data_IF_225596042260
#
_entry.id   IF_225596042260
#
_cell.length_a   1.000
_cell.length_b   1.000
_cell.length_c   1.000
_cell.angle_alpha   90.00
_cell.angle_beta   90.00
_cell.angle_gamma   90.00
#
_symmetry.space_group_name_H-M   'P 1'
#
loop_
_entity.id
_entity.type
_entity.pdbx_description
1 polymer ?
#
# COMPACT_ATOMS: atom_id res chain seq x y z
N UNK A 1 12.14 9.66 -17.33
CA UNK A 1 11.68 11.05 -18.36
C UNK A 1 13.06 10.79 -19.28
N UNK A 2 12.84 11.42 -20.66
CA UNK A 2 14.17 11.96 -21.36
C UNK A 2 14.66 12.94 -21.29
N UNK A 3 16.00 12.97 -20.60
CA UNK A 3 17.11 13.79 -20.35
C UNK A 3 17.00 14.74 -21.16
N UNK A 4 17.33 14.44 -22.43
CA UNK A 4 17.39 15.70 -23.70
C UNK A 4 16.47 16.57 -23.61
N UNK A 5 15.50 16.25 -23.47
CA UNK A 5 13.92 17.39 -23.92
C UNK A 5 13.78 17.84 -22.31
N UNK A 6 13.26 19.42 -22.69
CA UNK A 6 12.52 20.26 -21.76
C UNK A 6 11.42 19.43 -20.87
N UNK A 7 10.51 19.84 -20.07
CA UNK A 7 9.31 19.78 -19.74
C UNK A 7 8.43 19.66 -20.76
N UNK A 8 8.32 20.53 -20.95
CA UNK A 8 6.97 21.10 -22.42
C UNK A 8 7.43 19.54 -23.24
N UNK A 9 9.04 19.15 -23.95
CA UNK A 9 9.23 19.08 -24.57
C UNK A 9 9.29 17.42 -24.70
N UNK A 10 8.86 17.01 -23.63
CA UNK A 10 8.31 15.35 -22.64
C UNK A 10 6.83 15.15 -22.80
N UNK A 11 6.33 16.75 -22.66
CA UNK A 11 5.03 16.41 -22.41
C UNK A 11 4.18 15.98 -24.24
N UNK A 12 5.31 17.26 -24.56
CA UNK A 12 4.72 17.06 -25.93
C UNK A 12 5.10 15.61 -26.50
N UNK A 13 5.94 15.24 -26.17
CA UNK A 13 6.43 14.02 -27.24
C UNK A 13 5.88 12.79 -27.76
N UNK A 14 4.89 12.53 -26.89
CA UNK A 14 3.62 11.32 -27.55
C UNK A 14 2.53 11.87 -28.50
N UNK A 15 2.40 13.31 -28.52
CA UNK A 15 1.72 13.82 -29.47
C UNK A 15 2.59 14.40 -30.65
N UNK A 16 3.81 14.38 -30.66
CA UNK A 16 4.76 14.61 -32.05
C UNK A 16 4.33 13.06 -32.57
N UNK A 17 4.62 12.06 -31.95
CA UNK A 17 4.97 10.46 -32.31
C UNK A 17 3.67 10.07 -33.04
N UNK A 18 1.99 10.83 -32.59
CA UNK A 18 0.63 11.01 -32.80
C UNK A 18 0.63 11.30 -34.21
N UNK A 19 1.72 12.16 -34.45
CA UNK A 19 1.59 13.38 -35.68
C UNK A 19 0.56 14.28 -35.56
N UNK A 20 0.48 14.67 -34.43
CA UNK A 20 -0.04 15.84 -34.10
C UNK A 20 0.38 17.30 -35.05
N UNK A 21 -0.40 18.68 -35.38
CA UNK A 21 -0.27 19.63 -35.66
C UNK A 21 0.66 20.31 -34.93
N UNK A 22 1.83 21.23 -34.87
CA UNK A 22 2.53 21.86 -33.82
C UNK A 22 1.99 23.00 -32.87
N UNK A 23 0.70 23.26 -33.68
CA UNK A 23 -0.33 24.38 -33.21
C UNK A 23 -0.90 24.04 -32.17
N UNK A 24 -1.60 22.77 -32.46
CA UNK A 24 -2.16 22.28 -31.75
C UNK A 24 -1.61 21.35 -29.96
N UNK A 25 -0.01 21.27 -30.39
CA UNK A 25 0.67 20.41 -29.41
C UNK A 25 1.04 21.38 -28.31
N UNK A 26 1.39 22.48 -29.02
CA UNK A 26 1.43 23.77 -28.18
C UNK A 26 0.64 23.96 -26.88
N UNK A 27 -0.66 23.98 -27.66
CA UNK A 27 -1.97 24.27 -26.97
C UNK A 27 -2.26 23.45 -25.57
N UNK A 28 -2.31 21.90 -26.00
CA UNK A 28 -2.40 20.72 -25.51
C UNK A 28 -1.45 20.64 -24.08
N UNK A 29 -0.38 20.60 -24.74
CA UNK A 29 1.18 21.12 -23.37
C UNK A 29 1.01 21.94 -22.68
N UNK A 30 0.60 23.10 -23.25
CA UNK A 30 0.42 24.85 -22.06
C UNK A 30 -0.90 24.19 -21.36
N UNK A 31 -1.96 23.17 -21.47
CA UNK A 31 -3.37 23.02 -20.75
C UNK A 31 -2.83 22.29 -19.76
N UNK A 32 -1.89 21.22 -20.07
CA UNK A 32 -1.45 20.25 -19.43
C UNK A 32 -0.73 20.58 -18.46
N UNK A 33 0.22 21.55 -18.32
CA UNK A 33 1.33 22.00 -17.57
C UNK A 33 0.85 23.03 -16.65
N UNK A 34 -0.38 23.63 -17.04
CA UNK A 34 -1.55 24.38 -16.24
C UNK A 34 -2.28 22.61 -15.13
N UNK A 35 -2.63 22.10 -15.86
CA UNK A 35 -3.56 21.20 -15.52
C UNK A 35 -2.54 20.13 -13.91
N UNK A 36 -1.32 20.17 -14.37
CA UNK A 36 0.14 20.05 -13.25
C UNK A 36 0.40 20.61 -11.99
N UNK A 37 0.44 22.15 -12.58
CA UNK A 37 0.84 22.68 -11.57
C UNK A 37 2.60 23.36 -12.31
N UNK A 38 3.00 23.20 -13.29
CA UNK A 38 4.05 23.19 -13.70
C UNK A 38 4.44 24.18 -14.82
N UNK A 39 3.50 25.05 -15.71
CA UNK A 39 3.66 25.91 -16.32
C UNK A 39 4.91 27.00 -16.37
N UNK A 40 5.02 27.40 -15.20
CA UNK A 40 7.20 27.96 -15.09
C UNK A 40 8.03 26.97 -14.90
N UNK A 41 7.74 25.58 -14.98
CA UNK A 41 8.57 24.97 -15.12
C UNK A 41 8.79 24.30 -17.19
N UNK A 42 8.00 25.19 -17.45
CA UNK A 42 8.23 24.40 -18.82
C UNK A 42 9.49 24.25 -20.07
N UNK A 43 10.27 25.36 -19.44
CA UNK A 43 11.66 25.20 -20.48
C UNK A 43 12.79 24.75 -19.64
N UNK A 44 12.47 24.16 -17.94
CA UNK A 44 13.60 23.26 -17.18
C UNK A 44 13.49 22.14 -17.73
N UNK A 45 14.52 21.64 -17.58
CA UNK A 45 15.25 20.00 -18.06
C UNK A 45 14.86 18.93 -16.46
N UNK A 46 14.88 17.73 -16.75
CA UNK A 46 14.16 16.95 -15.93
C UNK A 46 14.98 16.37 -15.04
N UNK A 47 16.60 17.02 -14.67
CA UNK A 47 17.82 17.21 -14.18
C UNK A 47 17.77 18.19 -13.12
N UNK A 48 16.54 19.61 -13.38
CA UNK A 48 16.47 20.54 -12.62
C UNK A 48 14.95 20.36 -11.37
N UNK A 49 14.89 19.18 -11.59
CA UNK A 49 13.20 18.97 -10.67
C UNK A 49 13.19 18.38 -9.97
N UNK A 50 12.72 18.74 -8.93
CA UNK A 50 12.52 17.65 -7.75
C UNK A 50 11.82 16.32 -7.93
N UNK A 51 11.60 14.84 -7.23
CA UNK A 51 11.21 13.92 -7.69
C UNK A 51 9.15 13.86 -7.73
N UNK A 52 8.79 14.75 -7.03
CA UNK A 52 7.24 14.71 -6.97
C UNK A 52 6.92 15.72 -8.81
N UNK A 53 7.53 16.40 -8.97
CA UNK A 53 7.92 17.23 -10.31
C UNK A 53 8.25 16.27 -11.49
N UNK A 54 8.82 15.66 -11.06
CA UNK A 54 9.31 14.48 -12.03
C UNK A 54 8.55 13.60 -12.80
N UNK A 55 7.47 13.23 -11.10
CA UNK A 55 6.19 12.27 -11.34
C UNK A 55 5.12 13.16 -11.94
N UNK A 56 5.17 14.80 -11.68
CA UNK A 56 3.95 15.46 -12.45
C UNK A 56 4.20 15.69 -13.54
N UNK A 57 5.39 15.98 -14.39
CA UNK A 57 5.81 15.47 -15.83
C UNK A 57 5.18 13.88 -16.27
N UNK A 58 6.15 13.22 -15.83
CA UNK A 58 5.14 12.00 -16.11
C UNK A 58 3.81 11.66 -16.19
N UNK A 59 2.82 11.72 -15.91
CA UNK A 59 1.54 12.53 -15.28
C UNK A 59 0.97 12.97 -16.69
N UNK A 60 1.43 14.41 -17.46
CA UNK A 60 0.98 15.16 -17.81
C UNK A 60 1.23 14.58 -19.07
N UNK A 61 2.29 13.76 -19.43
CA UNK A 61 3.04 13.24 -20.41
C UNK A 61 2.32 11.96 -20.80
N UNK A 62 1.46 11.21 -19.61
CA UNK A 62 0.53 9.99 -20.00
C UNK A 62 -0.51 10.82 -20.50
N UNK A 63 -1.08 12.06 -20.24
CA UNK A 63 -2.21 12.16 -20.23
C UNK A 63 -2.49 12.63 -21.65
N UNK A 64 -1.14 13.32 -22.21
CA UNK A 64 -1.28 13.88 -23.53
C UNK A 64 -1.81 13.50 -24.79
N UNK A 65 -2.11 12.06 -24.80
CA UNK A 65 -3.10 12.26 -25.96
C UNK A 65 -4.32 11.60 -25.48
N UNK A 66 -5.00 11.86 -24.44
CA UNK A 66 -6.37 11.55 -23.87
C UNK A 66 -6.32 10.30 -23.80
N UNK A 67 -5.82 9.42 -23.01
CA UNK A 67 -6.14 8.25 -22.83
C UNK A 67 -7.42 8.10 -21.82
N UNK A 68 -8.10 6.92 -22.10
CA UNK A 68 -9.04 6.66 -21.02
C UNK A 68 -8.49 5.44 -19.86
N UNK A 69 -7.64 5.30 -19.74
CA UNK A 69 -6.76 4.70 -18.73
C UNK A 69 -5.30 4.77 -18.83
N UNK A 70 -5.36 5.71 -17.15
CA UNK A 70 -3.70 5.94 -17.18
C UNK A 70 -3.29 4.31 -15.91
N UNK A 71 -1.87 4.03 -16.06
CA UNK A 71 -1.53 2.81 -15.30
C UNK A 71 -0.41 3.25 -14.59
N UNK A 72 -0.43 3.52 -13.64
CA UNK A 72 0.82 4.20 -12.86
C UNK A 72 1.26 3.04 -11.68
N UNK A 73 2.64 2.81 -12.16
CA UNK A 73 3.41 1.66 -11.58
C UNK A 73 4.46 2.07 -10.51
N UNK A 74 4.11 1.49 -8.78
CA UNK A 74 4.92 1.85 -8.19
C UNK A 74 5.32 4.08 -8.44
N UNK A 75 4.28 4.51 -8.50
CA UNK A 75 4.47 6.23 -8.76
C UNK A 75 5.30 7.10 -7.99
N UNK A 76 4.63 6.75 -6.60
CA UNK A 76 5.34 7.14 -5.32
C UNK A 76 5.95 6.37 -4.41
N UNK A 77 6.89 5.48 -4.82
CA UNK A 77 8.15 4.78 -4.20
C UNK A 77 9.40 5.09 -3.44
N UNK A 78 9.54 6.59 -4.53
CA UNK A 78 10.57 6.72 -3.96
C UNK A 78 10.65 8.74 -3.41
N UNK A 79 8.92 9.01 -3.08
CA UNK A 79 9.10 10.25 -3.14
C UNK A 79 8.64 10.28 -1.43
N UNK A 80 9.18 11.05 -0.60
CA UNK A 80 8.75 11.28 0.58
C UNK A 80 7.11 11.52 0.90
N UNK A 81 6.56 11.50 2.10
CA UNK A 81 4.68 11.07 2.24
C UNK A 81 4.39 12.76 2.17
N UNK A 82 4.72 13.90 2.03
CA UNK A 82 4.23 14.33 1.71
C UNK A 82 3.99 14.76 0.30
N UNK A 83 4.77 14.82 -0.26
CA UNK A 83 5.08 14.29 -2.06
C UNK A 83 4.20 13.55 -2.66
N UNK A 84 4.37 12.70 -1.81
CA UNK A 84 3.47 10.94 -2.27
C UNK A 84 1.75 11.75 -2.17
N UNK A 85 1.12 11.95 -1.24
CA UNK A 85 -0.03 12.96 -0.88
C UNK A 85 -0.30 13.63 -2.21
N UNK A 86 0.70 15.09 -2.64
CA UNK A 86 0.84 16.24 -3.63
C UNK A 86 0.22 15.02 -5.01
N UNK A 87 0.96 13.79 -5.14
CA UNK A 87 0.89 13.10 -6.41
C UNK A 87 -0.55 12.25 -6.47
N UNK A 88 -0.75 11.66 -5.69
CA UNK A 88 -2.00 11.29 -5.17
C UNK A 88 -3.30 11.73 -5.44
N UNK A 89 -3.37 13.15 -4.72
CA UNK A 89 -4.35 14.01 -5.50
C UNK A 89 -4.31 14.43 -7.01
N UNK A 90 -2.92 14.85 -7.50
CA UNK A 90 -3.19 15.02 -8.54
C UNK A 90 -3.74 13.58 -9.34
N UNK A 91 -3.34 12.22 -9.03
CA UNK A 91 -4.54 11.18 -9.56
C UNK A 91 -5.64 11.37 -9.42
N UNK A 92 -6.25 11.59 -8.47
CA UNK A 92 -7.74 11.61 -7.84
C UNK A 92 -8.47 12.81 -9.15
N UNK A 93 -7.66 14.28 -8.82
CA UNK A 93 -8.03 15.08 -9.84
C UNK A 93 -8.23 14.45 -11.32
N UNK A 94 -7.56 13.53 -11.80
CA UNK A 94 -7.30 13.46 -13.49
C UNK A 94 -8.49 12.41 -12.93
N UNK A 95 -9.22 11.43 -12.31
CA UNK A 95 -10.12 10.58 -12.55
C UNK A 95 -11.33 11.49 -12.72
N UNK A 96 -11.18 12.36 -11.62
CA UNK A 96 -12.63 13.18 -10.97
C UNK A 96 -13.33 14.10 -12.10
N UNK A 97 -12.08 14.78 -12.80
CA UNK A 97 -12.06 15.96 -13.52
C UNK A 97 -12.30 15.53 -15.13
N UNK A 98 -11.42 14.77 -15.59
CA UNK A 98 -10.58 13.76 -16.90
C UNK A 98 -11.68 12.79 -16.71
N UNK A 99 -12.36 12.23 -16.00
CA UNK A 99 -12.63 10.73 -16.07
C UNK A 99 -12.21 9.78 -16.45
N UNK A 100 -10.68 9.97 -16.51
CA UNK A 100 -9.89 8.52 -16.98
C UNK A 100 -9.84 7.54 -16.16
N UNK A 101 -9.75 6.50 -16.11
CA UNK A 101 -9.53 5.04 -15.24
C UNK A 101 -8.02 4.94 -15.02
N UNK A 102 -7.92 4.91 -13.50
CA UNK A 102 -6.95 4.82 -13.19
C UNK A 102 -6.46 3.57 -12.75
N UNK A 103 -5.55 2.65 -12.69
CA UNK A 103 -4.93 1.46 -11.84
C UNK A 103 -4.06 1.83 -11.65
N UNK A 104 -3.26 1.68 -10.18
CA UNK A 104 -2.15 1.88 -9.61
C UNK A 104 -1.94 0.71 -9.26
N UNK A 105 -0.42 0.15 -9.09
CA UNK A 105 0.01 -0.88 -8.84
C UNK A 105 1.17 -0.62 -7.82
N UNK A 106 1.05 -1.04 -6.32
CA UNK A 106 1.99 -0.51 -5.23
C UNK A 106 1.94 -1.89 -4.29
N UNK A 107 2.88 -1.40 -3.35
CA UNK A 107 2.28 -1.80 -2.23
C UNK A 107 2.81 -1.54 -1.03
N UNK A 108 2.40 -0.42 -0.69
CA UNK A 108 2.12 0.80 -0.09
C UNK A 108 0.22 1.05 0.67
N UNK A 109 -0.01 0.77 1.56
CA UNK A 109 -1.17 0.37 1.84
C UNK A 109 -1.74 1.76 2.12
N UNK A 110 -1.40 3.11 2.29
CA UNK A 110 -1.88 4.13 2.77
C UNK A 110 -2.34 4.82 1.06
N UNK A 111 -1.83 4.04 0.39
CA UNK A 111 -2.07 4.50 -1.24
C UNK A 111 -2.89 3.69 -1.63
N UNK A 112 -3.55 2.45 -1.41
CA UNK A 112 -4.66 2.10 -1.57
C UNK A 112 -5.99 2.76 -0.73
N UNK A 113 -5.30 2.56 0.51
CA UNK A 113 -6.41 3.37 1.46
C UNK A 113 -6.74 4.83 1.41
N UNK A 114 -6.08 5.46 0.40
CA UNK A 114 -6.41 7.02 0.33
C UNK A 114 -6.99 6.98 -1.24
N UNK A 115 -6.97 6.47 -2.14
CA UNK A 115 -6.66 6.59 -3.23
C UNK A 115 -7.48 5.80 -3.89
N UNK A 116 -7.86 4.57 -3.88
CA UNK A 116 -8.72 3.25 -4.42
C UNK A 116 -10.27 2.96 -4.21
N UNK A 117 -10.94 2.64 -5.14
CA UNK A 117 -12.40 2.03 -4.66
C UNK A 117 -11.96 0.48 -4.89
N UNK A 118 -11.39 -0.17 -5.55
CA UNK A 118 -11.45 -1.47 -5.18
C UNK A 118 -9.89 -1.68 -5.31
N UNK A 119 -9.76 -3.15 -5.02
CA UNK A 119 -8.64 -3.86 -4.90
C UNK A 119 -8.37 -5.31 -5.07
N UNK A 120 -7.48 -5.66 -5.93
CA UNK A 120 -7.18 -7.24 -6.19
C UNK A 120 -5.56 -7.16 -6.28
N UNK A 121 -5.51 -8.54 -4.90
CA UNK A 121 -4.18 -8.74 -4.65
C UNK A 121 -3.90 -9.75 -5.33
N UNK A 122 -2.63 -9.79 -5.58
CA UNK A 122 -1.47 -11.00 -6.04
C UNK A 122 -0.46 -11.49 -5.36
N UNK A 123 -0.35 -13.03 -5.95
CA UNK A 123 0.56 -13.67 -5.36
C UNK A 123 0.67 -14.81 -6.55
N UNK A 124 2.02 -14.83 -6.46
CA UNK A 124 3.04 -15.98 -7.40
C UNK A 124 2.16 -15.18 -8.68
N UNK A 125 1.92 -14.20 -9.11
CA UNK A 125 1.60 -13.75 -10.71
C UNK A 125 -0.50 -14.14 -10.75
N UNK A 126 -0.90 -14.66 -9.88
CA UNK A 126 -2.01 -15.11 -10.06
C UNK A 126 -2.87 -13.91 -8.64
N UNK A 127 -4.01 -13.22 -9.22
CA UNK A 127 -5.02 -12.60 -8.49
C UNK A 127 -5.40 -13.87 -7.29
N UNK A 128 -5.53 -13.42 -6.30
CA UNK A 128 -5.89 -14.48 -5.24
C UNK A 128 -7.36 -14.14 -4.06
N UNK A 129 -7.17 -12.50 -4.46
CA UNK A 129 -8.51 -12.36 -4.00
C UNK A 129 -8.77 -10.50 -4.30
N UNK A 130 -10.46 -10.18 -4.49
CA UNK A 130 -10.34 -8.87 -5.26
C UNK A 130 -11.75 -8.75 -4.45
N UNK A 131 -11.66 -7.04 -4.59
CA UNK A 131 -13.24 -6.66 -3.90
C UNK A 131 -13.08 -5.14 -3.78
N UNK A 132 -14.31 -4.65 -2.90
CA UNK A 132 -14.13 -3.15 -2.86
C UNK A 132 -12.98 -3.08 -1.43
N UNK A 133 -12.14 -1.79 -1.41
CA UNK A 133 -11.14 -1.88 -0.55
C UNK A 133 -11.34 -2.21 0.86
N UNK A 134 -12.41 -1.66 1.64
CA UNK A 134 -12.99 -1.85 2.80
C UNK A 134 -13.24 -3.08 3.07
N UNK A 135 -14.11 -4.22 2.28
CA UNK A 135 -14.59 -5.62 2.35
C UNK A 135 -13.22 -6.00 2.26
N UNK A 136 -12.28 -6.20 1.13
CA UNK A 136 -10.89 -7.36 1.25
C UNK A 136 -10.30 -6.87 2.64
N UNK A 137 -10.05 -5.48 3.23
CA UNK A 137 -9.79 -5.29 4.46
C UNK A 137 -9.97 -5.39 5.58
N UNK A 138 -11.13 -5.18 5.72
CA UNK A 138 -12.14 -5.65 6.89
C UNK A 138 -12.26 -7.24 7.25
N UNK A 139 -12.48 -8.08 5.94
CA UNK A 139 -12.27 -9.27 5.78
C UNK A 139 -11.65 -10.36 4.58
N UNK A 140 -10.26 -9.99 5.07
CA UNK A 140 -9.15 -10.71 4.08
C UNK A 140 -9.61 -12.66 4.59
N UNK A 141 -9.80 -12.77 3.35
CA UNK A 141 -9.88 -14.30 3.17
C UNK A 141 -8.87 -14.79 3.00
N UNK A 142 -7.89 -14.72 1.95
CA UNK A 142 -7.06 -15.06 1.70
C UNK A 142 -5.45 -15.00 2.56
N UNK A 143 -4.85 -15.96 2.84
CA UNK A 143 -4.02 -15.66 3.36
C UNK A 143 -2.88 -14.78 3.47
N UNK A 144 -2.39 -14.57 1.84
CA UNK A 144 -1.37 -13.51 1.64
C UNK A 144 -2.66 -12.07 1.52
N UNK A 145 -3.63 -12.05 1.64
CA UNK A 145 -4.29 -11.06 2.00
C UNK A 145 -3.77 -10.74 3.27
N UNK A 146 -4.34 -11.62 4.43
CA UNK A 146 -4.13 -11.88 6.18
C UNK A 146 -2.65 -10.50 5.90
N UNK A 147 -1.84 -11.59 5.49
CA UNK A 147 -0.64 -11.39 6.19
C UNK A 147 -0.22 -10.17 5.78
N UNK A 148 -0.77 -9.40 4.38
CA UNK A 148 -0.34 -8.02 4.59
C UNK A 148 -1.18 -6.86 4.56
N UNK A 149 -2.85 -7.01 5.44
CA UNK A 149 -3.29 -6.18 6.17
C UNK A 149 -2.92 -6.11 7.52
N UNK A 150 -2.21 -7.44 8.30
CA UNK A 150 -1.77 -7.27 9.49
C UNK A 150 -0.29 -6.35 9.78
N UNK A 151 -0.16 -6.14 8.41
CA UNK A 151 1.86 -6.06 8.63
C UNK A 151 1.37 -4.67 8.14
N UNK A 152 0.16 -3.67 7.48
CA UNK A 152 -0.07 -2.51 7.40
C UNK A 152 -0.57 -1.80 7.97
N UNK A 153 -1.70 -2.30 9.33
CA UNK A 153 -2.73 -1.31 10.30
C UNK A 153 -1.74 -1.85 11.36
N UNK A 154 -1.15 -2.76 12.14
CA UNK A 154 -0.62 -3.17 12.87
C UNK A 154 -1.43 -3.20 14.35
N UNK A 155 -2.95 -2.98 13.63
CA UNK A 155 -3.94 -2.98 15.04
C UNK A 155 -3.71 -4.45 15.68
N UNK A 156 -3.11 -5.29 15.65
CA UNK A 156 -2.74 -6.34 16.52
C UNK A 156 -1.56 -6.42 16.98
N UNK A 157 -0.97 -7.20 18.03
CA UNK A 157 0.13 -7.22 18.92
C UNK A 157 0.72 -8.01 17.98
N UNK A 158 2.62 -7.81 17.61
CA UNK A 158 2.85 -9.05 17.56
C UNK A 158 3.10 -10.31 18.49
N UNK A 159 3.83 -11.11 17.94
CA UNK A 159 3.65 -12.30 18.65
C UNK A 159 4.52 -12.26 20.11
N UNK A 160 6.35 -11.50 19.64
CA UNK A 160 6.85 -10.76 20.72
C UNK A 160 6.05 -9.64 21.71
N UNK A 161 5.27 -8.70 20.97
CA UNK A 161 4.48 -7.60 21.92
C UNK A 161 3.18 -7.98 22.73
N UNK A 162 2.81 -9.61 21.99
CA UNK A 162 1.82 -10.13 22.96
C UNK A 162 2.69 -10.83 24.09
N UNK A 163 3.42 -11.70 24.06
CA UNK A 163 4.53 -12.06 25.23
C UNK A 163 5.41 -11.09 26.33
N UNK A 164 5.00 -9.92 25.62
CA UNK A 164 5.42 -9.18 26.80
C UNK A 164 4.10 -8.09 27.42
N UNK A 165 2.81 -8.68 26.38
CA UNK A 165 1.62 -8.27 27.17
C UNK A 165 0.66 -8.97 28.22
N UNK A 166 1.11 -10.44 28.07
CA UNK A 166 1.12 -11.67 28.95
C UNK A 166 1.42 -11.49 30.14
N UNK A 167 3.02 -10.70 29.99
CA UNK A 167 3.66 -10.82 31.59
C UNK A 167 3.23 -9.84 31.99
N UNK A 168 3.11 -8.76 31.62
CA UNK A 168 2.42 -7.48 32.34
C UNK A 168 1.31 -7.28 32.82
N UNK A 169 -0.02 -8.47 32.12
CA UNK A 169 -1.30 -8.42 32.16
C UNK A 169 -1.74 -9.72 32.80
N UNK A 170 -2.05 -10.30 34.13
CA UNK A 170 -2.34 -11.48 34.41
C UNK A 170 -3.47 -11.98 33.54
N UNK A 171 -4.51 -11.09 33.63
CA UNK A 171 -5.87 -11.38 33.34
C UNK A 171 -6.19 -11.74 31.79
N UNK A 172 -7.27 -12.27 31.11
CA UNK A 172 -7.44 -13.09 30.09
C UNK A 172 -7.16 -12.31 28.74
N UNK A 173 -6.22 -12.26 27.77
CA UNK A 173 -6.13 -11.44 27.14
C UNK A 173 -6.87 -11.82 25.41
N UNK A 174 -7.97 -10.34 25.10
CA UNK A 174 -8.82 -10.77 24.37
C UNK A 174 -8.46 -9.71 22.86
N UNK A 175 -7.85 -10.11 21.71
CA UNK A 175 -9.19 -9.02 20.93
C UNK A 175 -9.92 -9.04 20.12
N UNK A 176 -10.70 -7.66 20.21
CA UNK A 176 -12.10 -7.21 19.32
C UNK A 176 -11.70 -6.19 18.38
N UNK A 177 -12.80 -6.79 17.21
CA UNK A 177 -11.99 -6.10 16.00
C UNK A 177 -13.11 -5.58 15.82
N UNK A 178 -13.34 -3.86 15.37
CA UNK A 178 -14.08 -2.62 15.21
C UNK A 178 -14.20 -2.85 13.68
N UNK A 179 -15.73 -2.43 13.47
CA UNK A 179 -15.98 -2.68 11.62
C UNK A 179 -17.54 -1.52 11.90
N UNK A 180 -17.39 -1.29 10.72
CA UNK A 180 -18.84 -0.35 10.59
C UNK A 180 -19.96 -1.35 10.96
N UNK A 181 -20.04 -2.55 10.10
CA UNK A 181 -21.57 -3.33 10.35
C UNK A 181 -21.31 -4.23 11.72
N UNK A 182 -20.54 -3.82 12.66
CA UNK A 182 -20.56 -4.77 13.88
C UNK A 182 -19.14 -4.32 14.77
N UNK A 183 -19.08 -4.59 15.88
CA UNK A 183 -18.03 -4.50 16.66
C UNK A 183 -17.77 -2.55 16.80
N UNK A 184 -18.50 -2.08 16.91
CA UNK A 184 -18.39 -0.47 17.53
C UNK A 184 -17.77 -0.73 18.81
N UNK A 185 -16.95 0.64 19.27
CA UNK A 185 -16.52 0.63 20.34
C UNK A 185 -18.03 0.77 21.36
N UNK A 186 -18.94 1.05 20.63
CA UNK A 186 -20.24 1.44 21.59
C UNK A 186 -20.35 -0.32 21.78
N UNK A 187 -20.59 -1.62 20.91
CA UNK A 187 -21.13 -3.07 21.56
C UNK A 187 -20.13 -3.20 22.64
N UNK A 188 -18.83 -3.24 22.49
CA UNK A 188 -17.87 -3.08 23.60
C UNK A 188 -18.39 -2.56 24.55
N UNK A 189 -18.31 -0.95 25.29
CA UNK A 189 -18.73 -0.49 26.22
C UNK A 189 -19.73 -1.05 26.44
N UNK A 190 -21.01 -1.62 25.94
CA UNK A 190 -22.24 -2.33 26.50
C UNK A 190 -21.67 -3.65 27.25
N UNK A 191 -21.32 -4.24 26.15
CA UNK A 191 -20.74 -5.88 26.97
C UNK A 191 -20.32 -5.60 28.14
N UNK A 192 -19.09 -4.80 28.16
CA UNK A 192 -18.44 -4.59 29.16
C UNK A 192 -19.36 -3.71 30.55
N UNK A 193 -20.69 -3.49 30.29
CA UNK A 193 -21.64 -2.72 31.38
C UNK A 193 -22.82 -4.37 31.71
N UNK A 194 -22.74 -5.15 30.91
CA UNK A 194 -24.11 -6.27 30.97
C UNK A 194 -23.16 -7.39 31.69
N UNK A 195 -21.99 -7.58 31.29
CA UNK A 195 -21.15 -8.68 32.18
C UNK A 195 -20.32 -7.77 33.49
N UNK A 196 -20.04 -8.77 34.27
CA UNK A 196 -19.40 -8.50 35.78
C UNK A 196 -17.97 -9.10 35.62
N UNK A 197 -17.00 -8.20 34.28
CA UNK A 197 -16.30 -8.28 33.80
C UNK A 197 -14.94 -6.89 33.81
N UNK A 198 -14.24 -7.20 33.96
CA UNK A 198 -13.77 -5.61 34.24
C UNK A 198 -12.91 -5.17 33.03
N UNK A 199 -12.48 -4.59 32.58
CA UNK A 199 -12.16 -4.71 30.92
C UNK A 199 -11.11 -3.39 30.88
N UNK A 200 -9.94 -3.64 30.21
CA UNK A 200 -8.97 -2.57 30.16
C UNK A 200 -7.98 -2.62 28.53
N UNK A 201 -7.66 -1.53 28.27
CA UNK A 201 -7.36 -1.82 26.45
C UNK A 201 -5.75 -1.65 26.63
N UNK A 202 -5.00 -2.85 26.61
CA UNK A 202 -3.82 -3.10 26.64
C UNK A 202 -2.96 -2.67 25.22
N UNK A 203 -3.83 -3.30 23.94
CA UNK A 203 -2.85 -2.65 22.76
C UNK A 203 -4.14 -2.26 21.90
N UNK A 204 -3.89 -2.19 20.83
CA UNK A 204 -4.57 -1.52 19.31
C UNK A 204 -4.68 -0.19 19.38
N UNK A 205 -5.60 -0.36 17.76
CA UNK A 205 -6.20 0.96 16.89
C UNK A 205 -7.27 0.92 16.45
N UNK A 206 -7.66 2.16 16.26
CA UNK A 206 -8.88 2.39 15.43
C UNK A 206 -8.53 3.15 14.38
N UNK A 207 -8.81 3.36 13.01
CA UNK A 207 -8.75 4.36 12.22
C UNK A 207 -10.08 3.96 11.22
N UNK A 208 -9.69 4.71 9.88
CA UNK A 208 -10.18 4.73 8.92
C UNK A 208 -10.18 3.86 7.54
N UNK A 209 -11.17 3.33 6.84
CA UNK A 209 -11.16 2.76 5.03
C UNK A 209 -11.95 3.27 4.63
N UNK A 210 -11.95 4.26 3.86
CA UNK A 210 -13.04 4.32 2.79
C UNK A 210 -13.47 5.41 3.50
N UNK A 211 -13.95 5.99 4.53
CA UNK A 211 -14.53 6.64 5.76
C UNK A 211 -15.07 5.75 6.72
N UNK A 212 -14.67 4.41 6.81
CA UNK A 212 -15.96 3.56 7.70
C UNK A 212 -14.55 2.88 8.34
N UNK A 213 -15.37 2.95 9.78
CA UNK A 213 -14.24 2.60 10.91
C UNK A 213 -13.38 1.13 10.61
N UNK A 214 -12.34 1.08 11.01
CA UNK A 214 -11.71 -0.40 11.07
C UNK A 214 -10.36 -0.25 11.93
N UNK A 215 -10.24 -1.46 12.56
CA UNK A 215 -9.39 -1.72 13.67
C UNK A 215 -9.59 -3.03 14.31
N UNK A 216 -8.62 -3.00 15.57
CA UNK A 216 -9.03 -4.09 16.77
C UNK A 216 -8.71 -3.06 17.99
N UNK A 217 -9.16 -4.02 19.04
CA UNK A 217 -8.78 -3.20 20.75
C UNK A 217 -8.43 -4.85 21.21
N UNK A 218 -6.88 -5.13 21.82
CA UNK A 218 -6.85 -6.07 22.42
C UNK A 218 -7.03 -5.77 24.45
N UNK A 219 -7.98 -6.35 24.54
CA UNK A 219 -8.10 -6.23 26.45
C UNK A 219 -7.56 -6.79 27.37
N UNK A 220 -7.08 -6.57 28.05
CA UNK A 220 -7.41 -7.82 29.33
C UNK A 220 -8.37 -7.55 30.36
N UNK A 221 -9.03 -8.75 30.54
CA UNK A 221 -9.92 -8.72 31.34
C UNK A 221 -9.69 -9.98 32.34
N UNK A 222 -10.36 -9.13 33.51
CA UNK A 222 -10.50 -10.00 34.79
C UNK A 222 -12.01 -10.59 35.32
N UNK A 223 -11.99 -11.36 35.95
CA UNK A 223 -13.29 -11.52 36.22
C UNK A 223 -12.99 -13.35 36.86
N UNK A 224 -14.24 -14.18 36.55
CA UNK A 224 -14.18 -15.58 36.82
C UNK A 224 -14.68 -16.03 35.45
N UNK A 225 -13.90 -17.22 34.82
CA UNK A 225 -14.20 -18.29 33.31
C UNK A 225 -15.37 -17.98 32.87
N UNK A 226 -16.56 -18.27 33.47
CA UNK A 226 -17.38 -17.94 33.32
C UNK A 226 -18.56 -16.64 32.99
N UNK A 227 -17.89 -15.75 33.41
CA UNK A 227 -18.21 -14.21 33.39
C UNK A 227 -17.77 -14.18 32.00
N UNK A 228 -16.38 -14.56 31.91
CA UNK A 228 -15.43 -14.22 30.34
C UNK A 228 -15.91 -14.89 29.23
N UNK A 229 -16.03 -15.86 29.62
CA UNK A 229 -16.50 -16.72 28.57
C UNK A 229 -18.59 -16.23 27.94
N UNK A 230 -18.78 -15.79 28.83
CA UNK A 230 -19.93 -15.10 28.36
C UNK A 230 -19.96 -13.88 27.58
N UNK A 231 -19.53 -13.00 28.44
CA UNK A 231 -18.99 -11.77 27.33
C UNK A 231 -18.46 -11.83 26.43
N UNK A 232 -17.42 -13.08 26.07
CA UNK A 232 -16.52 -13.04 24.90
C UNK A 232 -17.91 -13.96 24.14
N UNK A 233 -19.06 -14.69 24.53
CA UNK A 233 -19.94 -15.17 23.78
C UNK A 233 -20.77 -13.90 23.12
N UNK A 234 -21.22 -12.80 23.86
CA UNK A 234 -21.56 -11.78 23.39
C UNK A 234 -20.93 -11.46 22.53
N UNK A 235 -20.27 -10.49 22.72
CA UNK A 235 -19.59 -10.17 21.69
C UNK A 235 -19.39 -10.28 20.35
N UNK A 236 -19.32 -11.95 20.13
CA UNK A 236 -18.93 -12.70 18.89
C UNK A 236 -20.16 -12.61 18.59
N UNK A 237 -21.09 -12.46 19.13
CA UNK A 237 -22.56 -12.22 18.08
C UNK A 237 -22.32 -10.92 17.18
N UNK A 238 -21.39 -9.63 17.27
CA UNK A 238 -21.67 -8.52 16.50
C UNK A 238 -20.23 -8.52 15.73
N UNK A 239 -19.05 -9.02 16.71
CA UNK A 239 -17.97 -8.79 16.23
C UNK A 239 -16.97 -9.83 16.15
N UNK A 240 -15.80 -9.78 15.39
CA UNK A 240 -14.68 -10.62 15.54
C UNK A 240 -14.25 -10.70 16.85
N UNK A 241 -14.12 -11.54 17.74
CA UNK A 241 -13.65 -11.89 18.86
C UNK A 241 -12.62 -13.24 18.75
N UNK A 242 -11.20 -12.45 19.41
CA UNK A 242 -10.12 -13.57 19.13
C UNK A 242 -9.56 -14.02 20.56
N UNK A 243 -9.82 -15.16 21.06
CA UNK A 243 -9.18 -14.79 22.71
C UNK A 243 -7.90 -15.86 22.61
N UNK A 244 -6.77 -14.60 22.78
CA UNK A 244 -5.59 -14.96 23.30
C UNK A 244 -5.05 -15.53 24.62
N UNK A 245 -5.98 -16.28 25.23
CA UNK A 245 -5.66 -17.23 26.57
C UNK A 245 -5.15 -15.91 27.85
N UNK A 246 -4.31 -16.70 28.40
CA UNK A 246 -3.80 -16.46 29.66
C UNK A 246 -1.79 -15.98 29.64
N UNK A 247 -1.29 -15.84 30.56
CA UNK A 247 -0.03 -16.15 30.73
C UNK A 247 0.60 -17.87 30.68
N UNK A 248 -0.91 -18.30 31.60
CA UNK A 248 -0.52 -20.04 32.02
C UNK A 248 -1.31 -20.54 30.81
N UNK A 249 -2.00 -20.70 29.97
CA UNK A 249 -2.87 -20.90 28.71
C UNK A 249 -2.34 -19.87 27.46
N UNK A 250 -1.27 -19.69 26.55
CA UNK A 250 -0.92 -19.21 25.97
C UNK A 250 -1.92 -19.48 24.82
N UNK A 251 -2.48 -18.87 23.83
CA UNK A 251 -2.89 -18.82 22.65
C UNK A 251 -2.41 -17.96 21.43
N UNK A 252 -2.11 -18.42 20.06
CA UNK A 252 -1.83 -18.17 19.23
C UNK A 252 -2.91 -17.34 18.60
N UNK A 253 -2.12 -15.86 18.01
CA UNK A 253 -3.10 -15.45 17.18
C UNK A 253 -2.80 -15.89 15.39
N UNK A 254 -3.78 -16.81 14.81
CA UNK A 254 -3.21 -17.44 13.59
C UNK A 254 -3.08 -15.97 12.25
N UNK A 255 -3.42 -14.76 12.60
CA UNK A 255 -3.15 -13.96 11.52
C UNK A 255 -1.67 -12.56 12.20
N UNK A 256 -1.01 -13.25 13.11
CA UNK A 256 -0.47 -12.25 13.78
C UNK A 256 0.71 -12.36 12.99
N UNK A 257 1.33 -11.12 12.60
CA UNK A 257 2.44 -11.25 11.64
C UNK A 257 3.98 -10.95 12.44
N UNK A 258 4.79 -11.98 12.64
CA UNK A 258 6.23 -11.69 13.34
C UNK A 258 7.01 -10.25 12.50
N UNK A 259 8.22 -9.51 12.66
CA UNK A 259 9.01 -8.68 11.84
C UNK A 259 9.25 -9.89 10.98
N UNK A 260 9.04 -9.12 9.81
CA UNK A 260 9.87 -10.14 8.90
C UNK A 260 11.69 -10.11 9.35
N UNK A 261 11.90 -11.70 9.23
CA UNK A 261 13.23 -11.77 9.19
C UNK A 261 13.80 -10.54 8.21
N UNK A 262 14.71 -9.70 8.43
CA UNK A 262 15.39 -9.19 7.18
C UNK A 262 16.65 -10.16 7.22
N UNK A 263 16.32 -11.01 5.71
CA UNK A 263 17.45 -11.73 4.70
C UNK A 263 18.62 -10.75 5.16
N UNK A 264 19.75 -11.05 5.08
CA UNK A 264 21.16 -11.10 4.51
C UNK A 264 21.60 -9.54 5.20
N UNK A 265 22.00 -9.66 6.08
CA UNK A 265 23.12 -8.86 7.22
C UNK A 265 24.35 -10.09 7.25
N UNK A 266 24.72 -10.65 6.40
CA UNK A 266 25.57 -11.42 6.29
C UNK A 266 26.99 -11.65 5.19
N UNK A 267 27.31 -10.60 4.66
CA UNK A 267 28.04 -10.41 4.29
C UNK A 267 29.12 -10.99 4.47
N UNK A 268 30.50 -12.35 3.57
CA UNK A 268 31.34 -12.40 4.56
C UNK A 268 32.39 -11.44 4.06
N UNK A 269 33.35 -12.12 5.35
CA UNK A 269 34.78 -10.53 5.04
C UNK A 269 35.27 -10.89 4.02
N UNK A 270 36.07 -10.29 2.95
CA UNK A 270 36.90 -10.58 2.18
C UNK A 270 38.25 -9.64 2.58
N UNK A 271 39.63 -9.93 3.05
CA UNK A 271 40.55 -9.56 3.33
C UNK A 271 41.01 -8.76 2.05
N UNK A 272 42.30 -7.67 2.09
CA UNK A 272 42.97 -6.93 1.35
C UNK A 272 43.57 -7.63 0.54
N UNK A 273 43.85 -7.32 -0.51
CA UNK A 273 44.59 -7.99 -1.83
C UNK A 273 44.76 -7.00 -2.49
N UNK A 274 45.94 -6.88 -2.94
CA UNK A 274 45.98 -6.13 -3.99
C UNK A 274 46.94 -6.84 -5.32
N UNK A 275 46.41 -5.99 -6.55
CA UNK A 275 47.38 -5.05 -7.72
C UNK A 275 46.71 -5.59 -9.15
N UNK A 276 46.79 -4.39 -9.37
CA UNK A 276 47.19 -3.66 -11.43
C UNK A 276 46.09 -4.46 -12.14
N UNK A 277 45.77 -3.65 -13.18
CA UNK A 277 45.70 -3.70 -14.70
C UNK A 277 45.06 -3.19 -15.67
N UNK A 278 44.79 -1.98 -16.30
CA UNK A 278 44.42 -1.42 -17.27
C UNK A 278 43.39 -2.77 -18.75
N UNK A 279 42.32 -1.44 -19.08
CA UNK A 279 42.19 -1.16 -20.52
C UNK A 279 40.93 -1.14 -20.84
N UNK A 280 40.78 -0.26 -21.41
CA UNK A 280 39.88 0.32 -22.13
C UNK A 280 38.41 -0.81 -23.41
N UNK A 281 37.55 0.37 -23.54
CA UNK A 281 36.65 0.20 -24.54
C UNK A 281 35.44 -0.72 -24.89
N UNK A 282 34.48 -0.25 -25.33
CA UNK A 282 33.38 -0.48 -26.37
C UNK A 282 32.60 -1.39 -25.91
N UNK A 283 31.09 -1.44 -25.32
CA UNK A 283 30.01 -2.36 -25.38
C UNK A 283 29.00 -1.72 -24.81
N UNK A 284 28.26 -0.72 -25.01
CA UNK A 284 27.16 0.24 -24.08
C UNK A 284 25.92 0.42 -24.83
N UNK A 285 25.82 -0.40 -25.64
CA UNK A 285 24.12 -0.18 -26.45
C UNK A 285 23.94 -1.82 -26.18
N UNK A 286 24.51 -2.96 -26.79
CA UNK A 286 23.59 -4.50 -26.37
C UNK A 286 23.83 -4.83 -24.92
N UNK A 287 23.89 -3.76 -24.18
CA UNK A 287 23.92 -4.51 -22.31
C UNK A 287 22.57 -4.12 -22.12
N UNK A 288 22.27 -2.56 -22.66
CA UNK A 288 21.37 -2.11 -21.91
C UNK A 288 19.87 -2.82 -22.24
N UNK A 289 19.37 -3.21 -23.61
CA UNK A 289 18.51 -3.69 -24.00
C UNK A 289 18.66 -5.56 -23.55
N UNK A 290 19.66 -6.05 -23.26
CA UNK A 290 20.20 -7.47 -22.64
C UNK A 290 19.63 -6.73 -21.47
N UNK A 291 19.71 -5.85 -20.04
CA UNK A 291 19.57 -5.59 -19.06
C UNK A 291 17.60 -5.61 -18.75
N UNK A 292 17.44 -4.32 -19.94
CA UNK A 292 15.84 -4.44 -19.57
C UNK A 292 14.62 -5.87 -20.42
N UNK A 293 15.46 -6.72 -20.90
CA UNK A 293 14.31 -7.56 -21.09
C UNK A 293 15.20 -8.92 -20.18
N UNK A 294 15.98 -8.57 -19.50
CA UNK A 294 16.15 -9.61 -18.05
C UNK A 294 15.32 -8.96 -17.38
N UNK A 295 14.92 -7.49 -17.05
CA UNK A 295 14.31 -6.97 -15.80
C UNK A 295 12.82 -7.16 -15.96
N UNK A 296 12.24 -6.91 -17.80
CA UNK A 296 10.96 -7.60 -17.82
C UNK A 296 10.83 -9.33 -18.01
N UNK A 297 11.35 -10.15 -18.10
CA UNK A 297 11.65 -11.50 -17.77
C UNK A 297 11.88 -12.05 -16.09
N UNK A 298 12.13 -11.24 -14.96
CA UNK A 298 12.95 -11.08 -14.03
C UNK A 298 11.10 -10.70 -13.46
N UNK A 299 10.76 -9.68 -13.94
CA UNK A 299 9.14 -9.68 -13.23
C UNK A 299 8.27 -10.66 -13.65
N UNK A 300 8.49 -11.66 -14.39
CA UNK A 300 7.88 -12.79 -15.30
C UNK A 300 8.10 -14.25 -14.70
N UNK A 301 9.28 -14.25 -14.36
CA UNK A 301 9.79 -15.31 -14.06
C UNK A 301 10.39 -15.02 -12.41
N UNK A 302 9.85 -15.78 -11.65
CA UNK A 302 9.82 -15.35 -9.96
C UNK A 302 10.97 -15.76 -9.77
N UNK A 303 12.10 -15.08 -9.64
CA UNK A 303 13.34 -15.24 -8.80
C UNK A 303 13.30 -14.04 -8.33
N UNK A 304 13.44 -13.96 -6.70
CA UNK A 304 13.05 -12.71 -5.74
C UNK A 304 11.89 -12.88 -5.34
N UNK A 305 12.21 -13.47 -3.34
CA UNK A 305 10.41 -13.73 -3.27
C UNK A 305 9.94 -12.38 -2.68
N UNK A 306 9.19 -11.67 -3.42
CA UNK A 306 8.43 -11.03 -3.67
C UNK A 306 6.75 -11.13 -2.77
N UNK A 307 6.61 -10.75 -1.51
CA UNK A 307 5.24 -10.50 -0.87
C UNK A 307 3.94 -9.93 -1.79
N UNK A 308 2.95 -10.35 -1.22
CA UNK A 308 1.79 -9.77 -2.17
C UNK A 308 1.51 -8.47 -3.28
N UNK A 309 1.57 -8.52 -4.43
CA UNK A 309 1.52 -7.18 -5.39
C UNK A 309 -0.09 -6.70 -4.97
N UNK A 310 -0.54 -5.74 -5.23
CA UNK A 310 -1.53 -4.90 -5.46
C UNK A 310 -2.03 -4.63 -6.69
N UNK A 311 -2.76 -4.81 -7.28
CA UNK A 311 -3.63 -3.70 -8.31
C UNK A 311 -4.51 -3.18 -8.11
N UNK A 312 -4.82 -1.76 -7.50
CA UNK A 312 -5.87 -1.27 -7.26
C UNK A 312 -6.22 -0.28 -8.25
N UNK A 313 -7.97 -0.42 -8.66
CA UNK A 313 -8.67 0.40 -9.64
C UNK A 313 -9.26 1.56 -8.87
N UNK A 314 -9.06 3.10 -9.25
CA UNK A 314 -9.62 3.95 -9.50
C UNK A 314 -11.31 4.30 -11.05
N UNK A 315 -12.48 4.19 -10.90
CA UNK A 315 -13.49 4.11 -11.84
C UNK A 315 -14.90 4.19 -11.37
N UNK A 316 -15.40 5.20 -12.19
CA UNK A 316 -16.51 5.42 -12.31
C UNK A 316 -17.61 4.67 -12.52
N UNK A 317 -17.06 3.46 -12.99
CA UNK A 317 -18.01 2.42 -13.56
C UNK A 317 -18.06 1.33 -12.86
N UNK A 318 -19.40 1.73 -12.08
CA UNK A 318 -19.96 0.56 -11.14
C UNK A 318 -20.23 -0.77 -11.70
N UNK A 319 -19.69 -1.24 -12.30
CA UNK A 319 -20.13 -2.67 -13.22
C UNK A 319 -18.69 -2.80 -13.67
N UNK A 320 -17.81 -3.82 -13.00
CA UNK A 320 -16.48 -5.15 -13.70
C UNK A 320 -17.11 -6.09 -13.73
#
# INVERSE_FOLDING_TARGET
>A
LLSSRTVAGNVAYPLEVAGWPRARRAERVAELLEFVGLTDKARQYPSQLSGGQKQRVGIARALATNPKILLADESTSALDPETTQDVLNLLRRVNAELGVTIVVITHEMDVVKYACDRVAVMERGKVVEHGGVYEVFANPQHPATRRFVATALRDRPSPAALERLRRRHPGRIVTVGVREDGGSAGDLTRALREHPVEGSVVYGGITEIAERPYGSLTLELTGSDDEIAAFISDLARTSSVLDLGTAADPKADPDAVGPRASEGAGGPAVGQGVSDGETHGEGDALETEARTRAAQEALLLGKGGFGAAFAAVFGRRKKW
#
